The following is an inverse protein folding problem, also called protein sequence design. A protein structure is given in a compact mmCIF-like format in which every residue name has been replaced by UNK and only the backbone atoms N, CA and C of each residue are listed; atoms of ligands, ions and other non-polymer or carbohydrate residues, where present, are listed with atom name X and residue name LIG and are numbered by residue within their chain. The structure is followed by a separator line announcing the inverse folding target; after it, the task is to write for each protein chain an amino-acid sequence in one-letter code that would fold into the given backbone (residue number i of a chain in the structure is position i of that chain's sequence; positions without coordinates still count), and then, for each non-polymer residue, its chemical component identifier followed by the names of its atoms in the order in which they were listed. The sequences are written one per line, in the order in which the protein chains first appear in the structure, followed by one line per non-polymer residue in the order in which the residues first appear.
data_IF_736477131900
#
_entry.id   IF_736477131900
#
_cell.length_a   1.000
_cell.length_b   1.000
_cell.length_c   1.000
_cell.angle_alpha   90.00
_cell.angle_beta   90.00
_cell.angle_gamma   90.00
#
_symmetry.space_group_name_H-M   'P 1'
#
loop_
_entity.id
_entity.type
_entity.pdbx_description
1 polymer ?
#
# COMPACT_ATOMS: atom_id res chain seq x y z
N UNK A 1 11.71 38.37 39.53
CA UNK A 1 12.94 36.86 38.44
C UNK A 1 12.10 37.45 37.16
N UNK A 2 12.71 37.54 36.23
CA UNK A 2 12.41 37.67 34.81
C UNK A 2 11.56 36.31 34.54
N UNK A 3 10.72 35.82 33.76
CA UNK A 3 9.95 34.81 33.49
C UNK A 3 11.06 34.17 32.16
N UNK A 4 11.44 32.59 32.72
CA UNK A 4 12.31 32.13 31.73
C UNK A 4 11.45 32.28 30.15
N UNK A 5 12.05 32.93 30.06
CA UNK A 5 11.46 32.95 27.81
C UNK A 5 11.02 31.12 27.69
N UNK A 6 10.19 30.60 27.59
CA UNK A 6 9.51 29.30 26.96
C UNK A 6 10.70 29.33 25.66
N UNK A 7 11.62 29.38 24.96
CA UNK A 7 12.10 29.26 23.90
C UNK A 7 11.33 28.20 22.94
N UNK A 8 10.21 28.46 22.08
CA UNK A 8 9.76 27.74 21.18
C UNK A 8 10.31 27.70 20.28
N UNK A 9 10.78 25.70 20.62
CA UNK A 9 11.58 24.94 20.02
C UNK A 9 11.31 25.48 17.80
N UNK A 10 11.64 25.73 17.07
CA UNK A 10 11.18 25.91 15.62
C UNK A 10 10.67 24.29 15.52
N UNK A 11 9.75 24.77 14.72
CA UNK A 11 9.23 23.19 13.79
C UNK A 11 10.32 22.53 12.85
N UNK A 12 9.95 21.13 13.17
CA UNK A 12 10.80 20.00 12.05
C UNK A 12 9.99 19.26 11.88
N UNK A 13 10.63 18.73 10.53
CA UNK A 13 10.16 17.25 9.88
C UNK A 13 11.15 16.21 10.19
N UNK A 14 11.03 15.08 10.93
CA UNK A 14 12.38 14.34 11.09
C UNK A 14 11.32 12.67 10.49
N UNK A 15 12.59 12.32 9.44
CA UNK A 15 12.27 11.04 8.70
C UNK A 15 13.02 9.99 9.49
N UNK A 16 12.22 9.52 10.13
CA UNK A 16 12.40 8.23 11.59
C UNK A 16 12.22 6.89 10.59
N UNK A 17 11.30 6.62 9.75
CA UNK A 17 10.71 5.61 9.00
C UNK A 17 11.32 5.02 7.73
N UNK A 18 11.51 3.76 7.59
CA UNK A 18 11.75 3.32 6.34
C UNK A 18 11.75 3.90 5.43
N UNK A 19 10.50 4.60 4.92
CA UNK A 19 10.42 4.90 3.92
C UNK A 19 11.45 6.43 3.09
N UNK A 20 12.13 7.14 4.21
CA UNK A 20 12.79 7.19 3.66
C UNK A 20 14.60 6.88 3.09
N UNK A 21 14.35 5.31 3.29
CA UNK A 21 15.46 4.87 2.86
C UNK A 21 14.85 3.83 1.84
N UNK A 22 13.40 3.46 1.98
CA UNK A 22 13.02 2.20 0.78
C UNK A 22 11.49 2.63 0.52
N UNK A 23 10.81 1.44 1.10
CA UNK A 23 9.26 1.83 0.01
C UNK A 23 8.30 0.84 1.52
N UNK A 24 9.01 0.79 2.57
CA UNK A 24 8.20 0.32 3.53
C UNK A 24 8.29 0.73 5.15
N UNK A 25 7.34 0.80 5.72
CA UNK A 25 7.50 1.23 7.14
C UNK A 25 8.14 2.75 7.07
N UNK A 26 6.75 3.49 6.65
CA UNK A 26 6.57 4.81 6.54
C UNK A 26 6.47 5.80 8.10
N UNK A 27 6.93 6.39 8.63
CA UNK A 27 6.77 7.04 9.47
C UNK A 27 7.67 8.54 9.74
N UNK A 28 6.79 9.67 8.76
CA UNK A 28 7.82 11.01 9.59
C UNK A 28 6.87 11.49 10.71
N UNK A 29 8.11 11.80 11.51
CA UNK A 29 7.78 12.84 12.72
C UNK A 29 7.73 14.32 12.51
N UNK A 30 6.34 14.85 12.84
CA UNK A 30 6.31 16.45 12.72
C UNK A 30 6.26 17.00 14.70
N UNK A 31 7.29 17.80 14.45
CA UNK A 31 7.62 18.54 16.31
C UNK A 31 7.44 20.05 15.85
N UNK A 32 6.37 20.16 16.86
CA UNK A 32 6.46 22.02 16.85
C UNK A 32 5.54 22.41 18.46
N UNK A 33 6.02 23.72 18.78
CA UNK A 33 5.51 23.38 19.74
C UNK A 33 6.17 22.13 21.16
N UNK A 34 5.38 21.87 21.98
CA UNK A 34 6.03 20.93 22.60
C UNK A 34 5.42 19.40 21.81
N UNK A 35 4.68 19.34 20.85
CA UNK A 35 3.78 18.04 20.56
C UNK A 35 4.81 17.70 19.55
N UNK A 36 4.06 16.74 19.27
CA UNK A 36 4.85 15.47 18.64
C UNK A 36 4.11 14.75 17.98
N UNK A 37 4.08 14.63 16.79
CA UNK A 37 2.77 14.16 15.58
C UNK A 37 3.75 12.77 14.88
N UNK A 38 3.12 11.93 14.44
CA UNK A 38 3.21 11.23 13.51
C UNK A 38 2.54 10.89 12.44
N UNK A 39 3.31 11.35 10.97
CA UNK A 39 2.42 11.17 10.07
C UNK A 39 2.89 9.78 9.70
N UNK A 40 1.79 8.93 9.62
CA UNK A 40 1.91 7.05 9.42
C UNK A 40 2.45 6.72 10.09
N UNK A 41 2.43 5.15 10.34
CA UNK A 41 3.06 4.74 11.41
C UNK A 41 2.83 2.95 11.02
N UNK A 42 3.70 2.87 9.99
CA UNK A 42 4.10 1.68 8.69
C UNK A 42 4.90 0.88 9.91
N UNK A 43 4.57 -0.66 9.23
CA UNK A 43 5.45 -1.82 9.48
C UNK A 43 6.58 -1.66 8.21
N UNK A 44 7.86 -2.46 8.49
CA UNK A 44 8.91 -2.52 7.30
C UNK A 44 8.64 -4.27 7.17
N UNK A 45 8.65 -4.48 6.04
CA UNK A 45 8.23 -5.57 5.12
C UNK A 45 9.21 -6.14 4.15
N UNK A 46 10.38 -7.32 4.59
CA UNK A 46 11.00 -7.42 3.61
C UNK A 46 10.75 -9.27 2.93
N UNK A 47 11.79 -9.65 2.50
CA UNK A 47 11.24 -11.18 2.41
C UNK A 47 12.38 -11.67 3.79
N UNK A 48 12.78 -10.89 4.39
CA UNK A 48 13.62 -11.86 5.92
C UNK A 48 12.85 -11.58 7.35
N UNK A 49 12.24 -12.74 7.90
CA UNK A 49 11.24 -12.50 8.62
C UNK A 49 11.52 -12.29 10.08
N UNK A 50 13.30 -12.27 10.24
CA UNK A 50 14.13 -12.12 11.49
C UNK A 50 14.54 -10.85 11.11
N UNK A 51 14.84 -10.45 9.94
CA UNK A 51 15.34 -8.93 9.85
C UNK A 51 14.32 -7.91 9.91
N UNK A 52 13.10 -7.89 9.46
CA UNK A 52 11.98 -7.38 9.74
C UNK A 52 11.37 -7.24 11.36
N UNK A 53 11.25 -8.48 11.68
CA UNK A 53 10.63 -8.65 13.32
C UNK A 53 11.59 -7.69 13.90
N UNK A 54 13.17 -7.49 14.13
CA UNK A 54 14.43 -6.41 14.46
C UNK A 54 14.38 -4.95 14.10
N UNK A 55 13.95 -4.74 12.76
CA UNK A 55 13.87 -3.51 11.96
C UNK A 55 12.13 -3.00 12.29
N UNK A 56 11.56 -3.39 12.49
CA UNK A 56 9.80 -3.45 13.56
C UNK A 56 10.23 -2.63 14.92
N UNK A 57 10.80 -3.89 15.44
CA UNK A 57 11.23 -3.07 17.58
C UNK A 57 12.16 -2.10 17.24
N UNK A 58 13.09 -1.90 16.40
CA UNK A 58 14.08 -0.91 16.44
C UNK A 58 13.55 0.84 16.17
N UNK A 59 12.64 0.18 15.13
CA UNK A 59 11.46 1.88 14.46
C UNK A 59 10.86 1.95 15.58
N UNK A 60 10.07 1.23 16.51
CA UNK A 60 9.54 1.85 17.57
C UNK A 60 10.21 2.05 18.94
N UNK A 61 11.64 1.78 19.49
CA UNK A 61 11.95 2.53 20.02
C UNK A 61 12.70 3.69 19.46
N UNK A 62 13.05 4.24 18.19
CA UNK A 62 13.01 5.41 17.46
C UNK A 62 12.24 6.01 17.82
N UNK A 63 10.61 5.57 17.38
CA UNK A 63 9.63 6.25 17.58
C UNK A 63 9.29 7.07 18.51
N UNK A 64 9.43 5.94 20.13
CA UNK A 64 9.11 6.72 21.50
C UNK A 64 8.06 6.77 21.57
N UNK A 65 6.72 5.47 21.25
CA UNK A 65 5.13 5.36 21.26
C UNK A 65 4.37 6.39 22.14
N UNK A 66 4.92 6.50 23.40
CA UNK A 66 4.59 6.97 24.80
C UNK A 66 4.43 8.39 24.55
N UNK A 67 5.25 9.15 23.61
CA UNK A 67 5.61 10.34 23.41
C UNK A 67 5.15 10.77 22.28
N UNK A 68 4.22 9.88 21.51
CA UNK A 68 2.97 10.69 20.64
C UNK A 68 2.56 11.37 20.85
N UNK A 69 1.63 12.43 20.69
CA UNK A 69 0.29 13.14 21.41
C UNK A 69 -0.36 12.99 19.90
N UNK A 70 -0.06 12.61 18.82
CA UNK A 70 -1.06 11.98 17.73
C UNK A 70 -0.57 11.55 16.80
N UNK A 71 -1.28 10.23 15.74
CA UNK A 71 -1.28 10.09 14.92
C UNK A 71 -1.57 10.48 13.32
N UNK A 72 -0.86 10.86 12.27
CA UNK A 72 -2.40 11.22 11.25
C UNK A 72 -2.01 9.66 9.83
N UNK A 73 -2.78 9.27 9.47
CA UNK A 73 -2.70 8.29 8.66
C UNK A 73 -3.56 8.80 7.16
N UNK A 74 -2.36 8.50 6.38
CA UNK A 74 -2.97 8.30 5.17
C UNK A 74 -3.84 7.55 3.91
N UNK A 75 -3.52 6.42 4.60
CA UNK A 75 -4.23 5.29 3.64
C UNK A 75 -3.80 3.90 4.96
N UNK A 76 -4.31 3.09 4.67
CA UNK A 76 -4.55 1.26 4.76
C UNK A 76 -3.62 0.59 4.38
N UNK A 77 -2.51 0.70 3.76
CA UNK A 77 -1.56 -0.26 3.58
C UNK A 77 -0.49 -0.18 4.67
N UNK A 78 -0.66 -1.97 4.63
CA UNK A 78 0.56 -2.23 6.22
C UNK A 78 2.10 -1.48 6.95
N UNK A 79 2.79 -1.32 5.17
CA UNK A 79 3.70 -0.13 5.82
C UNK A 79 2.97 1.24 5.76
N UNK A 80 2.04 1.56 6.21
CA UNK A 80 1.80 3.00 6.28
C UNK A 80 0.67 3.15 7.60
N UNK A 81 0.17 2.03 7.91
CA UNK A 81 -0.81 1.94 9.16
C UNK A 81 -0.47 0.87 10.63
N UNK A 82 0.07 -0.44 10.26
CA UNK A 82 -0.27 -1.49 10.85
C UNK A 82 0.98 -1.31 12.13
N UNK A 83 2.02 -0.50 12.11
CA UNK A 83 2.41 -0.40 13.20
C UNK A 83 1.86 0.28 14.26
N UNK A 84 0.77 0.80 14.11
CA UNK A 84 -0.05 1.06 15.19
C UNK A 84 -0.69 0.34 16.37
N UNK A 85 -0.54 -1.18 15.80
CA UNK A 85 -0.67 -2.02 17.15
C UNK A 85 0.85 -2.00 17.68
N UNK A 86 2.15 -2.27 16.91
CA UNK A 86 2.98 -2.05 18.10
C UNK A 86 3.11 -0.87 19.25
N UNK A 87 3.07 0.08 18.21
CA UNK A 87 2.92 1.55 19.08
C UNK A 87 1.77 1.45 20.29
N UNK A 88 0.52 0.74 20.26
CA UNK A 88 -0.26 0.71 21.83
C UNK A 88 0.18 -0.68 22.27
N UNK A 89 0.54 -1.38 21.55
CA UNK A 89 1.53 -2.29 22.51
C UNK A 89 2.45 -1.90 23.47
N UNK A 90 3.12 -1.32 22.99
CA UNK A 90 4.64 -0.30 23.79
C UNK A 90 3.97 0.93 24.51
N UNK A 91 2.21 1.13 24.33
CA UNK A 91 2.04 1.92 25.70
C UNK A 91 1.71 3.03 24.77
N UNK A 92 1.68 3.62 23.55
CA UNK A 92 1.31 4.90 23.18
C UNK A 92 -0.39 5.14 23.46
N UNK A 93 -0.79 6.67 23.79
CA UNK A 93 -2.17 6.38 23.68
C UNK A 93 -2.41 8.38 23.22
N UNK A 94 -2.88 7.99 22.22
CA UNK A 94 -2.55 8.94 21.13
C UNK A 94 -3.84 9.12 20.21
N UNK A 95 -4.18 10.37 20.24
CA UNK A 95 -5.66 10.21 19.27
C UNK A 95 -5.24 9.84 17.66
N UNK A 96 -5.70 8.93 16.69
CA UNK A 96 -5.12 8.56 15.64
C UNK A 96 -6.43 9.37 14.50
N UNK A 97 -5.91 9.98 13.75
CA UNK A 97 -6.93 10.24 12.85
C UNK A 97 -6.41 9.88 11.57
N UNK A 98 -8.11 9.49 10.89
CA UNK A 98 -7.98 8.23 9.40
C UNK A 98 -8.76 9.27 8.54
N UNK A 99 -9.04 8.75 7.50
CA UNK A 99 -9.41 9.45 6.75
C UNK A 99 -11.19 8.85 6.78
N UNK A 100 -12.13 9.24 6.94
CA UNK A 100 -13.55 8.78 7.39
C UNK A 100 -13.83 7.77 5.93
N UNK A 101 -14.36 6.94 6.78
CA UNK A 101 -14.73 5.23 5.69
C UNK A 101 -13.77 4.43 6.16
N UNK A 102 -12.83 4.89 6.62
CA UNK A 102 -11.42 3.71 6.91
C UNK A 102 -11.81 2.51 8.07
N UNK A 103 -12.33 2.83 8.50
CA UNK A 103 -12.66 2.12 10.29
C UNK A 103 -12.68 0.74 9.86
N UNK A 104 -13.89 0.08 9.18
CA UNK A 104 -14.27 -1.30 8.75
C UNK A 104 -12.83 -1.65 8.29
N UNK A 105 -12.65 -1.59 7.34
CA UNK A 105 -11.31 -2.05 7.00
C UNK A 105 -9.95 -2.12 7.48
N UNK A 106 -9.51 -0.38 7.97
CA UNK A 106 -8.61 -0.87 9.05
C UNK A 106 -8.75 -1.96 9.95
N UNK A 107 -9.79 -2.31 10.59
CA UNK A 107 -10.18 -3.27 11.75
C UNK A 107 -9.75 -4.53 11.21
N UNK A 108 -10.19 -5.12 9.95
CA UNK A 108 -10.00 -6.12 9.09
C UNK A 108 -8.51 -6.52 9.11
N UNK A 109 -7.77 -5.11 8.53
CA UNK A 109 -6.45 -5.39 8.33
C UNK A 109 -5.72 -5.61 9.11
N UNK A 110 -5.99 -4.85 10.84
CA UNK A 110 -5.94 -5.21 11.86
C UNK A 110 -5.74 -7.00 12.33
N UNK A 111 -6.72 -7.61 12.17
CA UNK A 111 -6.80 -8.48 12.79
C UNK A 111 -6.22 -9.55 12.06
N UNK A 112 -6.20 -9.61 10.26
CA UNK A 112 -5.19 -10.21 9.75
C UNK A 112 -3.97 -10.25 9.95
N UNK A 113 -3.18 -9.10 10.46
CA UNK A 113 -1.93 -8.55 10.81
C UNK A 113 -1.67 -9.24 11.93
N UNK A 114 -2.08 -9.36 13.17
CA UNK A 114 -1.98 -9.84 14.35
C UNK A 114 -2.24 -11.54 14.14
N UNK A 115 -3.05 -11.99 13.50
CA UNK A 115 -2.78 -13.91 12.89
C UNK A 115 -1.30 -13.89 12.46
N UNK A 116 -0.75 -13.33 11.35
CA UNK A 116 0.71 -13.60 11.13
C UNK A 116 1.20 -12.97 11.79
N UNK A 117 1.57 -11.86 12.70
CA UNK A 117 1.90 -11.98 13.47
C UNK A 117 2.53 -12.70 14.94
N UNK A 118 1.57 -13.84 14.74
CA UNK A 118 1.60 -14.84 15.69
C UNK A 118 1.96 -15.98 15.02
N UNK A 119 1.86 -16.58 13.53
CA UNK A 119 2.24 -17.33 12.95
C UNK A 119 4.03 -17.20 12.91
N UNK A 120 4.22 -15.60 12.54
CA UNK A 120 5.63 -15.39 12.19
C UNK A 120 6.07 -15.79 13.60
N UNK A 121 5.86 -15.42 14.41
CA UNK A 121 6.37 -16.01 15.83
C UNK A 121 6.82 -17.72 16.61
N UNK A 122 6.13 -17.91 15.74
CA UNK A 122 6.12 -19.83 15.70
C UNK A 122 7.34 -20.06 14.54
N UNK A 123 7.20 -19.28 13.62
CA UNK A 123 8.30 -19.74 12.83
C UNK A 123 9.67 -19.69 12.82
N UNK A 124 9.76 -18.13 13.75
CA UNK A 124 10.72 -17.94 13.98
C UNK A 124 11.41 -18.70 15.43
N UNK A 125 10.66 -19.19 16.32
CA UNK A 125 11.14 -20.37 17.23
C UNK A 125 11.02 -21.64 16.47
N UNK A 126 10.44 -22.35 15.39
CA UNK A 126 10.64 -23.27 15.13
C UNK A 126 11.51 -23.84 13.93
N UNK A 127 12.07 -22.60 13.52
CA UNK A 127 13.06 -22.55 12.21
C UNK A 127 14.53 -22.38 12.62
N UNK A 128 14.19 -21.18 13.70
CA UNK A 128 15.65 -20.56 13.80
C UNK A 128 15.90 -20.26 15.19
N UNK A 129 15.40 -21.07 15.85
CA UNK A 129 14.98 -21.29 17.48
C UNK A 129 15.35 -19.78 18.28
N UNK A 130 14.93 -18.64 17.63
CA UNK A 130 14.76 -17.61 18.09
C UNK A 130 13.18 -17.16 19.23
N UNK A 131 13.34 -16.50 20.25
CA UNK A 131 11.91 -16.69 20.69
C UNK A 131 11.82 -15.33 20.56
N UNK A 132 10.83 -14.54 19.58
CA UNK A 132 10.34 -13.50 19.68
C UNK A 132 9.00 -13.46 19.52
N UNK A 133 8.23 -12.62 20.80
CA UNK A 133 6.90 -12.58 21.19
C UNK A 133 6.36 -11.84 19.90
N UNK A 134 5.14 -11.98 19.34
CA UNK A 134 4.47 -11.19 18.27
C UNK A 134 4.49 -9.70 18.95
N UNK A 135 4.49 -8.40 18.09
CA UNK A 135 4.66 -7.59 18.63
C UNK A 135 3.34 -6.55 19.23
N UNK A 136 2.25 -7.52 18.90
CA UNK A 136 1.03 -6.91 19.63
C UNK A 136 0.32 -8.35 19.33
N UNK A 137 -1.00 -7.62 20.34
CA UNK A 137 -1.76 -9.05 20.79
C UNK A 137 -3.18 -8.70 19.87
N UNK A 138 -4.10 -9.26 19.98
CA UNK A 138 -5.75 -8.61 19.31
C UNK A 138 -5.71 -8.30 20.50
N UNK A 139 -5.86 -7.56 22.18
CA UNK A 139 -6.21 -7.45 22.57
C UNK A 139 -5.53 -5.73 22.43
N UNK A 140 -4.74 -5.58 21.83
CA UNK A 140 -4.07 -4.05 21.06
C UNK A 140 -5.02 -3.54 20.08
N UNK A 141 -5.94 -4.44 19.83
CA UNK A 141 -7.46 -3.63 18.65
C UNK A 141 -8.07 -3.19 19.02
N UNK A 142 -8.24 -3.05 20.71
CA UNK A 142 -8.97 -2.51 21.12
C UNK A 142 -8.69 -1.12 21.16
N UNK A 143 -7.42 -1.15 21.55
CA UNK A 143 -6.84 0.15 22.10
C UNK A 143 -6.66 1.07 20.91
N UNK A 144 -6.24 0.46 19.82
CA UNK A 144 -6.36 1.35 18.61
C UNK A 144 -7.44 1.63 18.46
N UNK A 145 -8.70 0.90 18.23
CA UNK A 145 -10.11 1.79 18.03
C UNK A 145 -10.61 2.58 18.54
N UNK A 146 -10.30 2.54 20.34
CA UNK A 146 -10.56 3.97 21.26
C UNK A 146 -10.07 5.07 20.41
N UNK A 147 -8.93 4.93 19.85
CA UNK A 147 -8.36 6.42 19.65
C UNK A 147 -8.44 6.68 18.48
N UNK A 148 -9.16 5.69 17.57
CA UNK A 148 -9.50 6.62 15.93
C UNK A 148 -10.38 7.92 15.95
N UNK A 149 -9.78 8.67 15.43
CA UNK A 149 -10.69 9.81 15.02
C UNK A 149 -11.08 9.95 13.37
N UNK A 150 -12.05 9.83 13.00
CA UNK A 150 -12.75 9.77 11.11
C UNK A 150 -12.63 11.51 11.07
N UNK A 151 -11.67 11.91 10.30
CA UNK A 151 -12.03 13.34 9.35
C UNK A 151 -12.36 13.08 7.81
N UNK A 152 -13.70 13.76 8.13
CA UNK A 152 -14.03 13.87 6.46
C UNK A 152 -13.10 14.62 5.62
N UNK A 153 -13.09 14.38 4.37
CA UNK A 153 -12.59 15.04 2.99
C UNK A 153 -12.91 16.25 3.00
N UNK A 154 -12.13 17.48 2.74
CA UNK A 154 -12.12 18.66 2.05
C UNK A 154 -12.53 19.39 3.35
N UNK A 155 -12.52 18.93 4.88
CA UNK A 155 -13.39 19.53 6.08
C UNK A 155 -12.10 19.97 6.80
N UNK A 156 -11.35 21.08 7.00
CA UNK A 156 -10.45 21.85 7.58
C UNK A 156 -11.04 20.90 9.32
N UNK A 157 -10.00 20.12 9.91
CA UNK A 157 -10.62 19.76 11.61
C UNK A 157 -9.42 20.18 12.25
N UNK A 158 -9.71 20.46 13.65
CA UNK A 158 -8.79 21.22 14.50
C UNK A 158 -8.06 19.49 15.11
N UNK A 159 -6.99 19.56 15.46
CA UNK A 159 -6.43 18.36 15.89
C UNK A 159 -5.59 18.61 17.13
N UNK A 160 -4.91 17.79 17.77
CA UNK A 160 -3.97 18.32 19.07
C UNK A 160 -2.93 19.37 18.79
N UNK A 161 -2.57 19.97 20.19
CA UNK A 161 -1.58 20.81 19.85
C UNK A 161 -2.35 22.20 19.45
N UNK A 162 -3.12 22.49 18.85
CA UNK A 162 -3.90 23.05 18.29
C UNK A 162 -3.82 23.65 16.58
N UNK A 163 -3.00 22.44 15.99
CA UNK A 163 -3.09 22.23 14.40
C UNK A 163 -4.29 22.41 13.86
N UNK A 164 -4.48 22.22 12.34
CA UNK A 164 -5.64 21.75 11.88
C UNK A 164 -5.06 20.61 10.64
N UNK A 165 -5.96 19.65 10.38
CA UNK A 165 -5.65 18.61 8.92
C UNK A 165 -6.64 18.94 8.17
N UNK A 166 -6.59 18.50 7.15
CA UNK A 166 -7.77 18.45 5.56
C UNK A 166 -6.64 17.53 4.74
N UNK A 167 -7.65 16.44 5.07
CA UNK A 167 -7.41 15.51 4.18
C UNK A 167 -8.36 16.16 2.41
N UNK A 168 -7.26 15.36 1.87
CA UNK A 168 -7.80 15.18 0.04
C UNK A 168 -7.37 13.93 -0.15
N UNK A 169 -8.04 13.79 -1.67
CA UNK A 169 -7.67 12.53 -2.09
C UNK A 169 -6.40 12.31 -2.84
N UNK A 170 -5.96 11.20 -2.67
CA UNK A 170 -5.07 10.91 -3.39
C UNK A 170 -4.75 9.76 -4.62
N UNK A 171 -6.20 9.08 -5.03
CA UNK A 171 -6.33 8.00 -5.90
C UNK A 171 -5.62 7.13 -6.09
N UNK A 172 -5.20 6.40 -5.04
CA UNK A 172 -4.29 5.16 -4.36
C UNK A 172 -4.76 4.22 -4.54
N UNK A 173 -6.19 3.97 -2.98
CA UNK A 173 -6.86 3.41 -3.07
C UNK A 173 -7.94 3.97 -2.25
N UNK A 174 -8.91 3.09 -1.81
CA UNK A 174 -10.44 3.37 -1.02
C UNK A 174 -9.73 4.19 -0.02
N UNK A 175 -10.33 5.55 0.08
CA UNK A 175 -10.28 6.54 1.51
C UNK A 175 -8.97 6.54 1.60
N UNK A 176 -7.98 6.25 0.66
CA UNK A 176 -6.57 7.31 0.62
C UNK A 176 -6.73 9.05 0.36
N UNK A 177 -5.81 9.14 1.75
CA UNK A 177 -5.90 10.40 1.34
C UNK A 177 -4.16 11.19 1.46
N UNK A 178 -4.39 12.54 0.83
CA UNK A 178 -2.82 13.58 0.74
C UNK A 178 -3.04 13.84 2.22
N UNK A 179 -2.55 14.63 2.89
CA UNK A 179 -3.14 15.25 4.74
C UNK A 179 -2.09 16.48 4.58
N UNK A 180 -3.00 17.53 4.92
CA UNK A 180 -2.32 19.03 4.77
C UNK A 180 -2.61 19.63 6.50
N UNK A 181 -1.67 19.83 6.87
CA UNK A 181 -1.17 19.95 8.35
C UNK A 181 -0.92 21.35 8.27
N UNK A 182 -1.59 22.76 9.29
CA UNK A 182 -1.65 23.82 9.24
C UNK A 182 -1.33 23.72 10.66
N UNK A 183 -0.15 24.15 10.85
CA UNK A 183 0.94 24.59 12.20
C UNK A 183 0.59 26.46 12.55
N UNK A 184 0.52 26.35 13.76
CA UNK A 184 0.86 28.28 14.22
C UNK A 184 1.61 28.30 14.30
N UNK A 185 2.66 28.85 14.12
CA UNK A 185 3.75 29.73 14.59
C UNK A 185 3.71 30.74 15.02
N UNK A 186 3.47 31.32 16.44
CA UNK A 186 3.35 32.83 16.56
C UNK A 186 2.25 33.65 15.03
N UNK A 187 2.42 34.68 14.83
CA UNK A 187 1.56 35.18 13.97
C UNK A 187 1.20 34.30 12.70
N UNK A 188 2.19 33.39 11.93
CA UNK A 188 2.53 33.08 10.79
C UNK A 188 1.83 31.47 10.78
N UNK A 189 1.36 30.88 10.13
CA UNK A 189 1.15 29.31 9.61
C UNK A 189 1.90 28.82 8.82
N UNK A 190 2.47 27.58 9.21
CA UNK A 190 2.80 26.91 8.18
C UNK A 190 2.21 25.71 7.54
N UNK A 191 1.95 25.35 6.50
CA UNK A 191 1.64 24.37 5.81
C UNK A 191 2.77 23.48 5.59
N UNK A 192 2.36 22.13 5.93
CA UNK A 192 3.37 21.13 4.92
C UNK A 192 2.05 20.09 4.77
N UNK A 193 2.69 19.49 3.43
CA UNK A 193 1.54 18.51 2.94
C UNK A 193 1.96 17.41 2.53
N UNK A 194 1.76 15.91 3.05
CA UNK A 194 1.83 14.60 3.01
C UNK A 194 0.68 14.37 2.05
N UNK A 195 1.71 13.57 0.82
CA UNK A 195 1.06 13.33 -0.30
C UNK A 195 0.54 11.67 0.01
N UNK A 196 0.98 11.27 1.09
CA UNK A 196 0.98 10.27 0.75
C UNK A 196 1.58 9.02 -0.76
N UNK A 197 0.82 7.58 -0.15
CA UNK A 197 0.86 7.24 -2.02
C UNK A 197 -0.11 7.27 -2.49
N UNK A 198 0.20 7.76 -3.80
CA UNK A 198 -1.02 8.32 -4.81
C UNK A 198 -1.01 7.82 -6.85
N UNK A 199 -2.08 7.81 -6.53
CA UNK A 199 -2.16 8.03 -8.48
C UNK A 199 -3.39 9.27 -9.05
N UNK A 200 -2.56 9.50 -10.11
CA UNK A 200 -3.16 10.77 -10.58
C UNK A 200 -4.40 10.18 -11.65
N UNK A 201 -4.12 9.09 -11.93
CA UNK A 201 -5.59 8.43 -13.19
C UNK A 201 -6.83 7.90 -11.98
N UNK A 202 -7.82 8.26 -12.44
CA UNK A 202 -9.34 7.30 -11.64
C UNK A 202 -9.08 5.80 -12.05
N UNK A 203 -8.85 4.90 -11.12
CA UNK A 203 -9.27 3.36 -11.61
C UNK A 203 -10.40 2.99 -11.67
N UNK A 204 -10.98 2.82 -10.54
CA UNK A 204 -12.42 2.27 -10.44
C UNK A 204 -13.18 3.29 -9.75
N UNK A 205 -14.39 3.23 -10.12
CA UNK A 205 -15.59 3.80 -9.35
C UNK A 205 -15.59 4.56 -7.92
N UNK A 206 -14.97 3.55 -7.22
CA UNK A 206 -14.46 3.63 -5.87
C UNK A 206 -13.17 4.47 -5.15
N UNK A 207 -12.82 4.70 -5.83
CA UNK A 207 -11.43 5.66 -5.59
C UNK A 207 -11.39 6.99 -6.70
N UNK A 208 -11.50 8.39 -5.86
CA UNK A 208 -11.98 9.25 -6.45
C UNK A 208 -10.44 9.77 -6.69
N UNK A 209 -10.31 10.50 -8.06
CA UNK A 209 -8.89 10.91 -8.56
C UNK A 209 -8.15 11.88 -7.73
N UNK A 210 -7.25 12.17 -7.95
CA UNK A 210 -6.51 12.50 -6.85
C UNK A 210 -6.81 14.51 -6.80
N UNK A 211 -6.75 14.55 -6.20
CA UNK A 211 -6.91 16.60 -5.51
C UNK A 211 -5.30 17.11 -5.42
N UNK A 212 -5.22 18.19 -6.32
CA UNK A 212 -4.17 18.81 -6.12
C UNK A 212 -4.24 19.93 -4.71
N UNK A 213 -2.85 19.20 -3.85
CA UNK A 213 -2.56 20.37 -2.84
C UNK A 213 -2.66 21.47 -3.03
N UNK A 214 -3.31 22.16 -1.62
CA UNK A 214 -3.06 23.49 -1.47
C UNK A 214 -1.51 23.78 -1.57
N UNK A 215 -1.23 24.99 -1.71
CA UNK A 215 0.26 25.88 -1.38
C UNK A 215 0.90 25.49 -0.24
N UNK A 216 1.80 24.76 -0.03
CA UNK A 216 2.39 24.14 1.22
C UNK A 216 4.29 25.10 1.19
N UNK A 217 4.42 25.06 2.43
CA UNK A 217 5.65 25.27 2.84
C UNK A 217 6.88 24.21 2.95
N UNK A 218 6.14 22.80 3.09
CA UNK A 218 6.94 21.88 2.85
C UNK A 218 5.94 20.43 2.24
N UNK A 219 6.53 20.07 1.18
CA UNK A 219 5.38 18.40 0.75
C UNK A 219 6.33 17.53 1.00
N UNK A 220 6.15 16.62 1.76
CA UNK A 220 6.63 15.37 1.76
C UNK A 220 6.02 14.12 1.00
N UNK A 221 6.96 13.98 -0.27
CA UNK A 221 5.86 13.10 -1.20
C UNK A 221 6.69 11.96 -1.79
N UNK A 222 5.66 10.74 -2.39
CA UNK A 222 5.82 9.79 -2.56
C UNK A 222 6.94 9.52 -3.81
N UNK A 223 7.71 8.89 -4.43
CA UNK A 223 8.59 8.78 -6.02
C UNK A 223 8.91 7.72 -6.10
N UNK A 224 7.44 6.07 -5.11
CA UNK A 224 7.26 4.98 -5.81
C UNK A 224 8.57 4.49 -7.19
N UNK A 225 7.50 5.30 -8.16
CA UNK A 225 8.19 5.22 -9.65
C UNK A 225 9.35 6.15 -9.96
N UNK A 226 10.03 6.57 -9.22
CA UNK A 226 10.77 7.13 -9.45
C UNK A 226 12.28 6.69 -10.88
N UNK A 227 12.25 5.54 -11.24
CA UNK A 227 13.04 5.35 -12.37
C UNK A 227 12.61 5.68 -14.03
N UNK A 228 13.03 6.09 -14.31
CA UNK A 228 12.24 6.30 -15.71
C UNK A 228 12.01 5.02 -16.72
N UNK A 229 12.49 3.88 -16.18
CA UNK A 229 11.84 2.87 -16.94
C UNK A 229 10.27 2.67 -16.50
N UNK A 230 9.78 3.63 -15.56
CA UNK A 230 8.53 2.93 -15.02
C UNK A 230 7.90 4.02 -15.69
N UNK A 231 7.92 4.00 -16.83
CA UNK A 231 6.79 4.63 -17.71
C UNK A 231 5.58 3.93 -18.90
N UNK A 232 4.71 3.97 -18.55
CA UNK A 232 2.91 3.84 -19.00
C UNK A 232 2.34 4.94 -19.40
N UNK A 233 1.45 4.46 -20.85
CA UNK A 233 0.38 4.71 -20.71
C UNK A 233 -0.92 4.40 -20.57
N UNK A 234 -1.81 4.86 -19.26
CA UNK A 234 -2.58 4.60 -18.99
C UNK A 234 -3.64 4.45 -20.50
N UNK A 235 -4.00 5.40 -20.49
CA UNK A 235 -5.18 5.14 -22.13
C UNK A 235 -4.82 3.97 -22.99
N UNK A 236 -3.29 3.90 -23.89
CA UNK A 236 -2.88 2.91 -24.34
C UNK A 236 -2.82 1.60 -23.40
N UNK A 237 -2.04 1.33 -22.34
CA UNK A 237 -1.60 0.08 -21.99
C UNK A 237 -2.95 -0.55 -21.09
N UNK A 238 -3.50 -0.10 -20.89
CA UNK A 238 -5.14 -0.53 -20.24
C UNK A 238 -6.10 -0.93 -21.15
N UNK A 239 -5.88 -0.52 -22.19
CA UNK A 239 -6.83 -1.13 -23.53
C UNK A 239 -5.25 -2.47 -23.72
N UNK A 240 -4.13 -2.64 -23.60
CA UNK A 240 -3.93 -3.39 -23.94
C UNK A 240 -3.94 -4.61 -23.04
N UNK A 241 -3.84 -4.46 -21.75
CA UNK A 241 -3.86 -5.12 -20.64
C UNK A 241 -5.66 -6.21 -20.66
N UNK A 242 -6.23 -5.10 -21.20
CA UNK A 242 -7.86 -5.74 -20.92
C UNK A 242 -7.58 -6.40 -22.01
N UNK A 243 -7.26 -6.27 -23.61
CA UNK A 243 -7.20 -7.26 -24.71
C UNK A 243 -6.53 -8.70 -24.40
N UNK A 244 -5.09 -8.70 -23.37
CA UNK A 244 -5.11 -9.40 -23.04
C UNK A 244 -5.45 -10.56 -22.28
N UNK A 245 -6.40 -9.53 -20.93
CA UNK A 245 -7.13 -10.63 -20.62
C UNK A 245 -8.21 -10.71 -21.10
N UNK A 246 -8.86 -10.40 -22.41
CA UNK A 246 -10.39 -10.96 -23.05
C UNK A 246 -9.47 -12.40 -23.55
N UNK A 247 -8.54 -12.21 -24.24
CA UNK A 247 -7.55 -13.41 -25.25
C UNK A 247 -7.33 -14.41 -23.97
N UNK A 248 -6.59 -14.27 -22.83
CA UNK A 248 -6.31 -15.19 -21.96
C UNK A 248 -7.68 -15.68 -21.30
N UNK A 249 -8.85 -14.79 -21.29
CA UNK A 249 -10.29 -15.67 -20.82
C UNK A 249 -10.63 -16.55 -21.70
N UNK A 250 -10.63 -16.77 -23.11
CA UNK A 250 -10.81 -17.72 -24.53
C UNK A 250 -10.00 -18.64 -24.94
N UNK A 251 -8.85 -18.45 -24.52
CA UNK A 251 -7.55 -19.82 -24.61
C UNK A 251 -7.47 -20.16 -23.69
N UNK A 252 -7.26 -19.96 -22.33
CA UNK A 252 -6.98 -20.64 -21.37
C UNK A 252 -7.74 -21.34 -20.49
N UNK A 253 -7.54 -22.44 -19.94
CA UNK A 253 -8.43 -23.36 -19.38
C UNK A 253 -8.57 -22.64 -17.71
N UNK A 254 -7.61 -22.50 -17.05
CA UNK A 254 -7.24 -22.24 -16.10
C UNK A 254 -6.47 -20.78 -15.39
N UNK A 255 -7.10 -19.67 -15.15
CA UNK A 255 -6.15 -17.95 -15.07
C UNK A 255 -6.04 -18.17 -13.51
N UNK A 256 -4.59 -17.94 -12.90
CA UNK A 256 -4.58 -17.23 -11.78
C UNK A 256 -3.84 -16.39 -12.48
N UNK A 257 -4.47 -15.11 -11.10
CA UNK A 257 -4.18 -13.82 -10.84
C UNK A 257 -3.87 -13.73 -9.66
N UNK A 258 -2.54 -13.37 -9.29
CA UNK A 258 -1.74 -13.27 -8.35
C UNK A 258 -2.34 -11.74 -7.88
N UNK A 259 -2.86 -11.40 -6.64
CA UNK A 259 -3.08 -10.03 -6.19
C UNK A 259 -2.43 -9.28 -4.54
N UNK A 260 -2.35 -8.39 -4.70
CA UNK A 260 -2.94 -8.29 -2.90
C UNK A 260 -4.25 -8.03 -2.70
N UNK A 261 -4.09 -8.19 -1.32
CA UNK A 261 -5.83 -8.14 -1.04
C UNK A 261 -6.43 -7.06 -0.99
N UNK A 262 -6.38 -5.56 -0.53
CA UNK A 262 -6.64 -4.41 -0.37
C UNK A 262 -6.68 -3.60 -1.85
N UNK A 263 -7.83 -3.65 -2.35
CA UNK A 263 -7.69 -2.66 -3.29
C UNK A 263 -7.38 -3.40 -4.98
N UNK A 264 -6.45 -4.45 -5.47
CA UNK A 264 -5.75 -5.16 -6.08
C UNK A 264 -6.85 -6.33 -6.55
N UNK A 265 -7.45 -6.75 -5.47
CA UNK A 265 -8.43 -7.90 -6.12
C UNK A 265 -10.00 -7.39 -6.64
N UNK A 266 -10.17 -6.05 -6.11
CA UNK A 266 -11.30 -5.12 -6.34
C UNK A 266 -10.95 -4.44 -8.05
N UNK A 267 -9.86 -4.20 -7.92
CA UNK A 267 -9.80 -3.80 -9.48
C UNK A 267 -9.62 -4.82 -10.54
N UNK A 268 -9.43 -5.92 -10.30
CA UNK A 268 -9.34 -6.78 -11.15
C UNK A 268 -10.91 -7.70 -11.43
N UNK A 269 -11.67 -7.52 -10.08
CA UNK A 269 -13.17 -7.67 -10.17
C UNK A 269 -13.44 -6.53 -11.19
N UNK A 270 -13.05 -5.58 -11.22
CA UNK A 270 -13.84 -4.20 -11.97
C UNK A 270 -12.96 -4.59 -13.37
N UNK A 271 -11.87 -4.72 -14.29
CA UNK A 271 -11.69 -4.99 -15.08
C UNK A 271 -12.08 -5.73 -15.91
N UNK A 272 -12.65 -7.57 -14.93
CA UNK A 272 -13.33 -8.66 -15.55
C UNK A 272 -14.57 -7.84 -15.59
N UNK A 273 -15.36 -7.21 -15.06
CA UNK A 273 -16.55 -6.64 -15.83
C UNK A 273 -16.87 -6.03 -16.91
N UNK A 274 -15.61 -5.61 -17.22
CA UNK A 274 -15.63 -4.43 -18.06
C UNK A 274 -15.48 -5.24 -19.57
N UNK A 275 -14.69 -6.22 -19.49
CA UNK A 275 -13.99 -7.33 -20.25
C UNK A 275 -15.38 -7.58 -20.63
N UNK A 276 -14.86 -9.59 -21.63
CA UNK A 276 -16.01 -10.41 -22.18
C UNK A 276 -15.54 -12.06 -21.23
N UNK A 277 -15.34 -11.28 -19.55
CA UNK A 277 -15.36 -12.49 -18.83
C UNK A 277 -16.51 -12.84 -18.49
N UNK A 278 -17.04 -11.97 -18.91
CA UNK A 278 -19.22 -12.64 -18.45
C UNK A 278 -19.65 -13.36 -19.72
N UNK A 279 -19.08 -13.08 -20.72
CA UNK A 279 -19.86 -13.52 -22.11
C UNK A 279 -18.73 -15.26 -22.35
N UNK A 280 -18.07 -15.61 -21.45
CA UNK A 280 -17.57 -16.91 -21.43
C UNK A 280 -18.81 -18.05 -21.29
N UNK A 281 -19.23 -18.83 -21.80
CA UNK A 281 -20.72 -20.16 -21.37
C UNK A 281 -19.46 -21.49 -21.63
N UNK A 282 -19.56 -22.47 -20.57
CA UNK A 282 -19.00 -23.75 -21.10
C UNK A 282 -20.39 -24.56 -20.41
N UNK A 283 -21.06 -24.85 -21.23
CA UNK A 283 -22.05 -25.96 -21.66
C UNK A 283 -23.70 -24.81 -20.84
N UNK A 284 -23.77 -23.86 -21.73
CA UNK A 284 -24.55 -22.73 -21.10
C UNK A 284 -24.28 -21.77 -19.65
N UNK A 285 -23.21 -22.41 -19.23
CA UNK A 285 -22.77 -21.45 -17.86
C UNK A 285 -21.60 -20.57 -18.16
N UNK A 286 -21.91 -19.43 -17.32
CA UNK A 286 -20.33 -19.03 -17.06
C UNK A 286 -19.67 -19.35 -16.58
N UNK A 287 -18.37 -19.41 -16.62
CA UNK A 287 -17.10 -19.83 -16.22
C UNK A 287 -17.15 -18.90 -14.39
N UNK A 288 -16.91 -19.95 -13.53
CA UNK A 288 -16.60 -19.25 -12.20
C UNK A 288 -15.66 -18.27 -12.62
N UNK A 289 -15.67 -17.38 -11.32
CA UNK A 289 -14.43 -16.24 -11.02
C UNK A 289 -14.43 -16.55 -9.60
N UNK A 290 -13.04 -16.86 -9.36
CA UNK A 290 -12.83 -17.31 -7.37
C UNK A 290 -11.86 -16.28 -7.48
N UNK A 291 -12.67 -15.50 -5.73
CA UNK A 291 -11.99 -14.70 -4.84
C UNK A 291 -11.68 -15.83 -3.87
N UNK A 292 -10.39 -15.90 -4.06
CA UNK A 292 -10.18 -16.84 -3.13
C UNK A 292 -8.34 -16.19 -2.07
N UNK A 293 -8.93 -15.27 -1.20
CA UNK A 293 -8.25 -14.55 -0.73
C UNK A 293 -9.07 -14.64 0.99
N UNK A 294 -8.75 -15.14 2.17
CA UNK A 294 -9.67 -14.61 2.89
C UNK A 294 -9.79 -12.98 3.54
N UNK A 295 -8.79 -12.69 3.12
CA UNK A 295 -8.19 -11.09 3.56
C UNK A 295 -9.19 -9.86 2.41
N UNK A 296 -8.94 -10.61 1.03
CA UNK A 296 -9.54 -9.55 -0.01
C UNK A 296 -11.44 -9.93 0.14
N UNK A 297 -11.78 -11.72 0.61
CA UNK A 297 -13.36 -11.97 0.77
C UNK A 297 -13.54 -10.39 2.14
N UNK A 298 -13.09 -10.84 3.29
CA UNK A 298 -13.72 -9.55 4.46
C UNK A 298 -13.50 -8.24 3.77
N UNK A 299 -12.48 -7.88 3.26
CA UNK A 299 -12.57 -6.56 2.48
C UNK A 299 -13.88 -6.00 1.71
N UNK A 300 -13.78 -7.25 0.87
CA UNK A 300 -14.78 -7.19 -0.11
C UNK A 300 -16.60 -6.76 0.17
N UNK A 301 -16.62 -8.04 1.44
CA UNK A 301 -17.82 -7.72 2.56
C UNK A 301 -17.71 -6.54 2.64
N UNK A 302 -16.79 -5.64 3.37
CA UNK A 302 -17.32 -4.73 4.04
C UNK A 302 -17.25 -3.07 3.04
N UNK A 303 -17.21 -3.56 1.77
CA UNK A 303 -17.25 -2.29 0.88
C UNK A 303 -18.43 -2.57 0.06
N UNK A 304 -19.24 -1.42 0.45
CA UNK A 304 -21.03 -1.46 0.46
C UNK A 304 -20.67 -0.97 -1.32
N UNK A 305 -19.95 -0.85 -2.28
CA UNK A 305 -19.98 -0.02 -3.31
C UNK A 305 -19.69 -1.81 -4.52
N UNK A 306 -19.43 -2.51 -4.06
CA UNK A 306 -18.96 -3.69 -4.86
C UNK A 306 -19.77 -4.76 -4.51
N UNK A 307 -20.93 -4.74 -4.52
CA UNK A 307 -21.78 -5.72 -4.13
C UNK A 307 -22.41 -6.25 -5.48
N UNK A 308 -22.41 -5.69 -6.43
CA UNK A 308 -23.28 -6.10 -7.88
C UNK A 308 -22.36 -7.04 -9.25
N UNK A 309 -20.99 -7.37 -8.17
CA UNK A 309 -20.16 -8.07 -9.25
C UNK A 309 -20.25 -9.82 -8.98
N UNK A 310 -21.32 -10.15 -8.03
CA UNK A 310 -21.70 -11.42 -7.23
C UNK A 310 -22.22 -12.24 -8.62
N UNK A 311 -23.45 -11.54 -8.91
CA UNK A 311 -24.32 -11.94 -9.85
C UNK A 311 -23.92 -11.85 -11.90
N UNK A 312 -23.11 -10.84 -11.99
CA UNK A 312 -22.62 -10.61 -12.80
C UNK A 312 -21.39 -11.45 -13.74
N UNK A 313 -20.94 -11.54 -12.83
CA UNK A 313 -19.05 -12.23 -12.69
C UNK A 313 -19.05 -14.12 -12.47
N UNK A 314 -20.71 -14.62 -12.17
CA UNK A 314 -20.21 -15.79 -11.35
C UNK A 314 -19.16 -15.48 -10.45
N UNK A 315 -18.91 -14.76 -9.35
CA UNK A 315 -18.18 -14.42 -8.47
C UNK A 315 -18.61 -15.47 -7.43
N UNK A 316 -17.50 -16.37 -7.06
CA UNK A 316 -17.44 -17.19 -5.65
C UNK A 316 -16.34 -17.17 -4.76
N UNK A 317 -17.08 -16.80 -4.07
CA UNK A 317 -16.23 -16.05 -2.85
C UNK A 317 -15.58 -17.22 -1.57
N UNK A 318 -14.41 -17.39 -1.65
CA UNK A 318 -13.87 -18.63 -1.02
C UNK A 318 -13.57 -18.41 0.40
N UNK A 319 -14.13 -18.63 1.20
CA UNK A 319 -13.88 -18.47 2.83
C UNK A 319 -12.64 -19.59 3.47
N UNK A 320 -13.06 -21.09 3.54
CA UNK A 320 -12.24 -21.61 3.85
C UNK A 320 -10.78 -22.83 3.21
N UNK A 321 -10.19 -23.04 3.98
CA UNK A 321 -8.61 -23.38 3.59
C UNK A 321 -9.39 -24.88 2.67
N UNK A 322 -10.61 -25.59 2.90
CA UNK A 322 -11.32 -26.54 2.58
C UNK A 322 -11.61 -26.71 1.06
N UNK A 323 -12.46 -24.87 1.38
CA UNK A 323 -13.28 -24.59 -0.64
C UNK A 323 -11.92 -24.42 -1.53
N UNK A 324 -11.04 -23.64 -0.56
CA UNK A 324 -9.64 -23.50 -1.61
C UNK A 324 -8.90 -24.62 -2.24
N UNK A 325 -9.31 -26.08 -1.46
CA UNK A 325 -8.37 -26.88 -1.93
C UNK A 325 -8.75 -27.81 -2.68
N UNK A 326 -10.46 -27.69 -2.55
CA UNK A 326 -11.17 -28.25 -3.67
C UNK A 326 -11.43 -27.53 -5.15
N UNK A 327 -10.98 -26.12 -5.30
CA UNK A 327 -10.56 -25.45 -6.21
C UNK A 327 -9.25 -25.78 -7.00
N UNK A 328 -8.08 -25.63 -5.98
CA UNK A 328 -7.31 -25.64 -6.02
C UNK A 328 -6.98 -27.37 -7.56
N UNK A 329 -7.48 -28.34 -6.97
CA UNK A 329 -7.99 -29.64 -7.24
C UNK A 329 -8.40 -29.87 -8.51
N UNK A 330 -9.98 -28.80 -8.71
CA UNK A 330 -10.61 -28.94 -9.36
C UNK A 330 -10.22 -28.94 -11.08
N UNK A 331 -10.32 -29.89 -11.99
CA UNK A 331 -10.33 -29.23 -13.54
C UNK A 331 -11.06 -28.13 -14.31
N UNK A 332 -11.91 -27.78 -13.43
CA UNK A 332 -13.14 -26.78 -13.69
C UNK A 332 -12.26 -25.56 -14.51
N UNK A 333 -12.64 -24.98 -15.64
CA UNK A 333 -12.66 -24.06 -16.50
C UNK A 333 -12.70 -22.65 -15.55
N UNK A 334 -11.74 -22.31 -14.85
CA UNK A 334 -12.48 -20.57 -14.21
C UNK A 334 -10.76 -19.55 -14.08
N UNK A 335 -11.37 -18.28 -13.53
CA UNK A 335 -10.43 -16.77 -13.10
C UNK A 335 -10.48 -17.62 -11.55
N UNK A 336 -9.05 -17.30 -11.09
CA UNK A 336 -9.22 -17.44 -9.82
C UNK A 336 -7.91 -16.33 -9.50
N UNK A 337 -8.44 -15.70 -8.54
CA UNK A 337 -7.68 -14.52 -7.98
C UNK A 337 -7.57 -14.52 -6.77
N UNK A 338 -6.20 -14.77 -6.19
CA UNK A 338 -6.04 -15.21 -4.68
C UNK A 338 -4.53 -14.16 -4.33
N UNK A 339 -4.46 -14.09 -3.17
CA UNK A 339 -3.53 -13.33 -2.46
C UNK A 339 -2.28 -14.17 -2.28
N UNK A 340 -1.25 -14.31 -2.08
CA UNK A 340 -0.42 -13.00 -2.17
C UNK A 340 0.52 -12.86 -3.37
N UNK A 341 0.03 -11.67 -3.94
CA UNK A 341 0.52 -11.15 -5.36
C UNK A 341 2.28 -11.35 -5.33
N UNK A 342 2.84 -11.51 -4.40
CA UNK A 342 4.61 -11.72 -4.36
C UNK A 342 4.94 -13.35 -4.71
N UNK A 343 3.94 -14.49 -4.46
CA UNK A 343 3.66 -15.47 -4.38
C UNK A 343 4.86 -16.12 -3.29
N UNK A 344 5.19 -15.45 -2.36
CA UNK A 344 5.92 -16.42 -0.94
C UNK A 344 5.54 -16.56 -0.16
N UNK A 345 4.04 -16.62 -0.05
CA UNK A 345 3.02 -16.94 1.04
C UNK A 345 1.54 -16.69 0.32
N UNK A 346 0.10 -17.62 1.37
CA UNK A 346 -0.62 -17.29 1.03
C UNK A 346 -1.29 -18.41 0.17
N UNK A 347 -2.42 -18.20 -0.50
CA UNK A 347 -3.78 -19.31 -1.59
C UNK A 347 -3.07 -19.25 -2.62
N UNK A 348 -2.51 -18.12 -3.71
CA UNK A 348 -2.26 -18.06 -4.77
C UNK A 348 -0.68 -19.03 -4.49
N UNK A 349 0.33 -18.81 -3.85
CA UNK A 349 0.84 -19.91 -3.99
C UNK A 349 0.90 -21.07 -3.61
N UNK A 350 -0.45 -21.35 -3.26
CA UNK A 350 -0.55 -23.34 -3.59
C UNK A 350 -1.76 -23.31 -4.62
N UNK A 351 -2.21 -22.46 -5.50
CA UNK A 351 -2.50 -22.52 -6.90
C UNK A 351 -1.88 -23.22 -7.50
N UNK A 352 -0.08 -22.13 -7.38
CA UNK A 352 0.79 -22.43 -8.26
C UNK A 352 0.88 -24.35 -8.95
N UNK A 353 1.26 -24.89 -7.66
CA UNK A 353 1.18 -26.46 -8.13
C UNK A 353 0.31 -26.90 -8.87
N UNK A 354 -0.73 -26.19 -9.04
CA UNK A 354 -1.91 -27.19 -10.14
C UNK A 354 -1.83 -26.18 -11.37
N UNK A 355 -1.69 -25.07 -11.41
CA UNK A 355 -1.73 -24.29 -12.67
C UNK A 355 -0.09 -24.39 -13.78
N UNK A 356 1.18 -24.30 -13.14
CA UNK A 356 2.36 -23.82 -13.53
C UNK A 356 2.47 -25.61 -14.50
N UNK A 357 2.01 -26.25 -14.30
CA UNK A 357 2.53 -28.11 -15.22
C UNK A 357 2.08 -27.97 -16.44
N UNK A 358 0.56 -27.14 -16.49
CA UNK A 358 -0.31 -27.06 -17.48
C UNK A 358 -0.41 -26.36 -18.43
N UNK A 359 0.52 -26.38 -20.01
CA UNK A 359 0.67 -25.18 -20.89
C UNK A 359 -0.95 -24.93 -21.51
N UNK A 360 -1.94 -25.05 -20.91
CA UNK A 360 -3.22 -24.69 -20.63
C UNK A 360 -3.84 -23.91 -20.37
N UNK A 361 -3.08 -23.60 -18.99
CA UNK A 361 -3.42 -22.33 -18.04
C UNK A 361 -2.61 -21.52 -18.19
N UNK A 362 -2.65 -19.91 -17.74
CA UNK A 362 -2.30 -18.86 -17.75
C UNK A 362 -2.01 -18.06 -15.96
N UNK A 363 -0.95 -17.34 -16.09
CA UNK A 363 -0.91 -16.64 -15.19
C UNK A 363 -1.00 -15.32 -15.25
N UNK A 364 -1.44 -14.46 -14.80
CA UNK A 364 -1.13 -12.91 -15.04
C UNK A 364 -1.18 -12.39 -14.32
N UNK A 365 0.01 -11.88 -14.04
CA UNK A 365 0.42 -10.97 -13.13
C UNK A 365 -0.01 -9.55 -13.37
N UNK A 366 -0.46 -8.81 -11.88
CA UNK A 366 -1.67 -7.95 -12.10
C UNK A 366 -0.25 -6.78 -11.28
N UNK A 367 0.93 -7.16 -11.09
CA UNK A 367 1.43 -5.90 -10.15
C UNK A 367 3.24 -6.16 -10.56
N UNK A 368 4.02 -5.41 -9.89
CA UNK A 368 5.15 -5.57 -9.53
C UNK A 368 5.48 -7.06 -8.58
N UNK A 369 6.60 -7.47 -8.78
CA UNK A 369 7.49 -8.30 -8.01
C UNK A 369 9.21 -8.47 -7.67
N UNK A 370 8.88 -8.24 -6.67
CA UNK A 370 10.34 -7.72 -5.74
C UNK A 370 11.15 -9.02 -5.89
N UNK A 371 12.99 -8.46 -6.36
CA UNK A 371 13.74 -9.29 -6.58
C UNK A 371 13.67 -10.91 -5.13
N UNK A 372 13.81 -11.78 -5.39
CA UNK A 372 13.92 -12.99 -4.66
C UNK A 372 12.93 -13.44 -3.90
N UNK A 373 11.81 -13.13 -4.68
CA UNK A 373 10.09 -13.91 -4.64
C UNK A 373 9.69 -14.59 -5.89
N UNK A 374 9.09 -15.58 -5.56
CA UNK A 374 8.61 -16.54 -6.65
C UNK A 374 8.27 -15.64 -7.90
N UNK A 375 7.18 -14.38 -7.81
CA UNK A 375 6.11 -14.09 -9.12
C UNK A 375 7.46 -13.68 -9.47
N UNK A 376 8.77 -12.87 -8.89
CA UNK A 376 10.26 -12.59 -9.99
C UNK A 376 10.66 -13.45 -10.65
N UNK A 377 11.07 -14.74 -10.23
CA UNK A 377 11.52 -15.51 -11.20
C UNK A 377 10.10 -16.24 -12.24
N UNK A 378 9.38 -16.51 -11.86
CA UNK A 378 8.03 -16.92 -12.81
C UNK A 378 7.99 -15.55 -13.61
N UNK A 379 7.93 -14.04 -13.67
CA UNK A 379 7.57 -13.16 -14.72
C UNK A 379 9.45 -13.18 -15.34
N UNK A 380 10.64 -13.18 -14.99
CA UNK A 380 11.82 -13.65 -15.80
C UNK A 380 11.91 -14.89 -15.96
N UNK A 381 11.00 -15.86 -16.62
CA UNK A 381 11.10 -16.82 -17.47
C UNK A 381 11.40 -17.95 -16.27
N UNK A 382 11.55 -18.40 -15.46
CA UNK A 382 12.03 -19.71 -14.64
C UNK A 382 11.48 -20.71 -15.25
N UNK A 383 11.97 -21.69 -15.89
CA UNK A 383 11.35 -22.97 -16.25
C UNK A 383 10.70 -23.70 -14.79
N UNK A 384 11.19 -24.02 -13.99
CA UNK A 384 11.31 -24.37 -13.24
C UNK A 384 11.55 -23.96 -11.48
N UNK A 385 10.31 -24.09 -10.89
CA UNK A 385 10.14 -23.17 -9.73
C UNK A 385 9.77 -24.24 -8.56
N UNK A 386 10.67 -24.01 -7.34
CA UNK A 386 11.06 -24.85 -5.91
C UNK A 386 9.51 -24.48 -5.47
N UNK A 387 8.75 -25.26 -5.28
CA UNK A 387 7.29 -25.25 -3.99
C UNK A 387 7.55 -26.35 -3.37
N UNK A 388 7.53 -25.90 -1.91
CA UNK A 388 7.29 -26.88 -0.79
C UNK A 388 8.12 -28.29 -0.84
N UNK A 389 9.42 -28.14 -1.65
CA UNK A 389 10.86 -28.80 -1.72
C UNK A 389 10.33 -29.68 -2.83
N UNK A 390 9.27 -29.50 -3.78
CA UNK A 390 9.11 -29.98 -4.79
C UNK A 390 9.42 -29.20 -6.30
N UNK A 391 10.03 -29.46 -7.09
CA UNK A 391 10.25 -28.71 -8.31
C UNK A 391 9.30 -28.80 -9.62
N UNK A 392 8.71 -28.07 -9.64
CA UNK A 392 7.65 -27.55 -10.75
C UNK A 392 7.84 -27.07 -12.06
N UNK A 393 7.47 -27.56 -13.01
CA UNK A 393 7.80 -26.95 -14.46
C UNK A 393 6.83 -26.28 -14.81
N UNK A 394 7.22 -25.10 -14.98
CA UNK A 394 6.52 -24.11 -15.48
C UNK A 394 6.01 -24.25 -17.04
N UNK A 395 5.05 -24.85 -16.95
CA UNK A 395 4.86 -24.55 -19.23
C UNK A 395 3.55 -23.94 -18.66
N UNK A 396 2.66 -22.95 -17.90
CA UNK A 396 2.06 -22.14 -18.38
C UNK A 396 2.04 -21.17 -19.03
N UNK A 397 0.96 -20.20 -19.60
CA UNK A 397 1.35 -18.97 -20.03
C UNK A 397 1.69 -18.38 -19.19
N UNK A 398 2.37 -16.79 -19.31
CA UNK A 398 2.93 -16.22 -18.35
C UNK A 398 2.72 -14.49 -19.26
N UNK A 399 1.88 -14.03 -18.18
CA UNK A 399 1.27 -12.40 -18.59
C UNK A 399 1.70 -11.43 -17.88
N UNK A 400 2.10 -10.01 -18.24
CA UNK A 400 2.45 -9.28 -16.84
C UNK A 400 1.87 -8.10 -17.63
N UNK A 401 0.67 -7.36 -16.59
CA UNK A 401 -0.03 -6.49 -16.57
C UNK A 401 0.45 -5.18 -16.05
N UNK A 402 0.17 -4.01 -16.93
CA UNK A 402 1.37 -2.81 -16.48
C UNK A 402 0.33 -2.13 -15.85
N UNK A 403 -0.79 -1.59 -16.06
CA UNK A 403 -1.75 -0.84 -15.49
C UNK A 403 -2.57 -0.73 -14.00
N UNK A 404 -2.17 -2.25 -13.58
CA UNK A 404 -2.82 -2.43 -12.24
C UNK A 404 -2.43 -1.99 -11.19
N UNK A 405 -0.96 -1.04 -11.17
CA UNK A 405 -0.11 -0.27 -10.03
C UNK A 405 -1.22 0.96 -9.28
N UNK A 406 -1.10 0.80 -8.45
CA UNK A 406 -1.91 2.17 -7.63
C UNK A 406 -0.91 3.04 -7.28
N UNK A 407 0.33 3.22 -7.66
CA UNK A 407 1.03 4.54 -7.70
C UNK A 407 0.89 5.14 -8.91
N UNK A 408 1.12 6.75 -9.18
CA UNK A 408 1.60 7.22 -9.91
C UNK A 408 2.78 7.09 -10.87
N UNK A 409 2.82 6.39 -11.93
CA UNK A 409 4.35 6.28 -12.26
C UNK A 409 5.32 7.78 -13.20
N UNK A 410 6.53 7.79 -13.63
CA UNK A 410 7.40 8.73 -13.58
C UNK A 410 6.80 9.73 -14.20
N UNK A 411 5.98 9.54 -15.02
CA UNK A 411 5.58 11.06 -16.16
C UNK A 411 4.63 11.34 -15.04
N UNK A 412 3.61 11.00 -14.95
CA UNK A 412 2.73 11.34 -13.53
C UNK A 412 3.37 11.77 -12.20
N UNK A 413 4.35 11.23 -11.97
CA UNK A 413 5.31 11.98 -10.56
C UNK A 413 5.67 13.13 -11.21
N UNK A 414 6.76 13.33 -12.09
CA UNK A 414 6.61 14.33 -13.00
C UNK A 414 5.66 16.20 -13.11
N UNK A 415 4.73 15.00 -13.63
CA UNK A 415 3.44 15.98 -13.97
C UNK A 415 2.92 16.81 -12.53
N UNK A 416 2.55 16.31 -11.63
CA UNK A 416 1.72 16.27 -10.07
C UNK A 416 2.66 17.25 -9.49
N UNK A 417 4.07 16.72 -9.60
CA UNK A 417 4.79 18.25 -8.96
C UNK A 417 5.27 19.31 -9.48
N UNK A 418 5.17 19.38 -10.87
CA UNK A 418 5.32 20.48 -11.47
C UNK A 418 4.00 21.68 -10.99
N UNK A 419 3.15 20.69 -11.06
CA UNK A 419 1.32 21.54 -11.23
C UNK A 419 1.15 22.14 -9.53
N UNK A 420 1.74 21.22 -8.62
CA UNK A 420 1.40 21.58 -7.29
C UNK A 420 1.86 23.38 -6.64
N UNK A 421 2.36 23.93 -5.95
CA UNK A 421 2.71 24.67 -5.24
C UNK A 421 3.56 24.54 -3.81
N UNK A 422 5.01 24.75 -3.46
CA UNK A 422 5.32 24.70 -2.64
C UNK A 422 6.66 25.18 -2.45
N UNK A 423 7.50 25.58 -1.40
CA UNK A 423 8.82 26.22 -1.19
C UNK A 423 9.74 25.00 -1.12
N UNK A 424 9.38 23.39 -0.47
CA UNK A 424 10.19 22.69 -0.71
C UNK A 424 9.54 21.09 -0.58
N UNK A 425 9.99 20.44 -1.46
CA UNK A 425 9.88 18.88 -1.68
C UNK A 425 10.64 18.31 -1.33
N UNK A 426 9.99 16.86 -0.24
CA UNK A 426 11.10 16.02 0.22
C UNK A 426 10.63 15.05 -0.48
N UNK A 427 11.31 14.52 -1.15
CA UNK A 427 10.86 12.69 -1.68
C UNK A 427 11.16 11.49 -0.70
N UNK A 428 10.54 11.20 -0.38
CA UNK A 428 10.25 9.63 0.67
C UNK A 428 9.96 8.38 -0.34
N UNK A 429 10.01 7.11 -0.17
CA UNK A 429 8.82 6.43 -0.67
C UNK A 429 9.73 5.66 -1.56
N UNK A 430 10.95 5.19 -1.76
CA UNK A 430 11.83 4.60 -2.69
C UNK A 430 13.26 4.58 -2.55
N UNK A 431 13.78 3.37 -2.94
CA UNK A 431 15.04 3.44 -2.84
C UNK A 431 15.71 4.61 -3.27
N UNK A 432 17.18 4.73 -2.75
CA UNK A 432 17.67 6.41 -2.52
C UNK A 432 18.55 6.71 -3.68
N UNK A 433 18.93 5.80 -4.58
CA UNK A 433 19.57 5.99 -5.88
C UNK A 433 18.58 6.91 -6.89
N UNK A 434 17.17 5.80 -7.01
CA UNK A 434 16.85 6.70 -8.11
C UNK A 434 15.71 7.78 -7.39
N UNK A 435 16.08 7.73 -6.11
CA UNK A 435 15.12 9.41 -5.57
C UNK A 435 16.31 10.35 -6.01
N UNK A 436 17.42 10.14 -5.65
CA UNK A 436 18.01 10.65 -5.79
C UNK A 436 18.29 11.73 -7.11
N UNK A 437 17.72 10.97 -8.23
CA UNK A 437 18.12 10.89 -9.59
C UNK A 437 16.75 11.66 -10.36
N UNK A 438 15.61 11.20 -9.71
CA UNK A 438 14.59 11.82 -9.70
C UNK A 438 14.08 13.36 -9.21
N UNK A 439 14.91 13.72 -7.79
CA UNK A 439 14.86 14.68 -7.26
C UNK A 439 16.13 15.72 -8.40
N UNK A 440 16.92 15.46 -8.48
CA UNK A 440 17.63 16.22 -9.68
C UNK A 440 17.09 16.36 -10.94
N UNK A 441 16.80 15.19 -11.56
CA UNK A 441 15.72 16.03 -13.08
C UNK A 441 14.78 16.33 -12.56
N UNK A 442 13.87 16.36 -11.52
CA UNK A 442 12.67 17.55 -11.35
C UNK A 442 13.21 18.95 -11.20
N UNK A 443 14.24 19.20 -9.91
CA UNK A 443 15.12 20.37 -9.65
C UNK A 443 14.99 21.20 -11.10
N UNK A 444 16.15 20.14 -11.90
CA UNK A 444 15.85 21.27 -13.37
C UNK A 444 15.22 21.29 -13.87
N UNK A 445 14.39 20.45 -13.87
CA UNK A 445 12.86 21.15 -14.51
C UNK A 445 12.27 21.84 -13.63
N UNK A 446 12.17 22.17 -12.82
CA UNK A 446 11.19 23.59 -12.01
C UNK A 446 12.10 24.84 -12.48
N UNK A 447 13.73 24.26 -12.43
CA UNK A 447 14.35 25.77 -12.50
C UNK A 447 13.90 26.11 -13.99
N UNK A 448 14.18 25.07 -14.94
CA UNK A 448 13.84 25.76 -16.57
C UNK A 448 12.48 26.37 -16.64
N UNK A 449 11.73 25.79 -15.81
CA UNK A 449 9.95 26.51 -15.25
C UNK A 449 10.30 27.74 -15.23
N UNK A 450 11.60 28.31 -14.36
CA UNK A 450 11.68 29.77 -13.56
C UNK A 450 11.32 29.64 -12.27
N UNK A 451 10.78 28.81 -11.89
CA UNK A 451 10.12 28.12 -10.09
C UNK A 451 10.96 27.77 -9.27
N UNK A 452 11.11 28.72 -7.81
CA UNK A 452 12.04 28.55 -7.27
C UNK A 452 12.19 27.55 -6.08
N UNK A 453 11.41 27.22 -6.15
CA UNK A 453 11.00 25.82 -5.23
C UNK A 453 12.17 24.70 -5.40
N UNK A 454 12.86 23.70 -3.85
CA UNK A 454 13.49 23.23 -4.18
C UNK A 454 13.17 22.15 -3.82
N UNK A 455 13.73 20.52 -4.51
CA UNK A 455 13.60 18.97 -4.38
C UNK A 455 14.94 18.78 -3.36
N UNK A 456 14.17 17.98 -2.94
CA UNK A 456 15.54 17.16 -2.10
C UNK A 456 15.19 15.54 -1.87
N UNK A 457 15.75 14.96 -2.04
CA UNK A 457 15.81 13.38 -1.59
C UNK A 457 15.91 12.94 0.01
N UNK A 458 14.68 12.79 0.34
CA UNK A 458 14.80 12.57 2.15
C UNK A 458 15.62 11.42 2.72
N UNK A 459 16.67 11.65 3.50
CA UNK A 459 17.31 10.60 4.31
C UNK A 459 16.71 10.01 5.60
N UNK A 460 17.20 8.83 5.76
CA UNK A 460 16.87 8.15 7.04
C UNK A 460 17.31 9.01 8.50
N UNK A 461 16.81 9.44 9.49
CA UNK A 461 17.53 10.22 10.67
C UNK A 461 17.15 11.69 10.28
N UNK A 462 17.07 12.20 8.94
CA UNK A 462 17.33 13.45 8.74
C UNK A 462 16.26 14.32 9.26
N UNK A 463 16.36 15.90 9.52
CA UNK A 463 15.24 16.67 9.84
C UNK A 463 15.72 17.98 8.92
N UNK A 464 14.13 18.33 8.41
CA UNK A 464 14.04 19.62 8.44
C UNK A 464 13.15 20.44 8.80
N UNK A 465 13.43 22.00 8.94
CA UNK A 465 12.98 22.68 9.81
C UNK A 465 12.11 23.50 8.81
N UNK A 466 11.11 23.88 9.47
CA UNK A 466 9.92 24.88 8.80
C UNK A 466 10.30 25.96 8.28
#
# INVERSE_FOLDING_TARGET
MPAKSSGTTKPYLHFIGGNAASVTGSCTIVRFNNIKLAVDMGLIQTNNLVADYRANRDLMKKIKPKTIHGVIIGHLHADHCLGLLAAVAMGMQAYIYIPQGSIPILKIMMEDCIKIMAQDSLKMQNKHGIKAPPLATEGDIDKVMQWLVEVPFGVSTAIVGGAKLTYYHAGHIVHSAQAVLEIKQGYSIKRVGFTGDFNTEAKSVSVPPIEPLPRCNIVVGECTYSDPTRCYSMKKDRWYDEQVINAAIYQYNRILMPCFSLQRAEDILDVLWHTRATERKIDGQMIPVYLDSPLAYRIYKAWPDVLEYEDKLNLRLIESWEESQAVQQSNECAIIIASSGMLNAGRALAHLKYILPNSCNAVLFSGYASPNTIAYEIKHGAKEIMLDGELIQNNAQIYCLNTFSSHANYNQLMQYYQQIDYDRLCLVHSEFSNKVEFAHTLQDTLVKQGKSSRVVAAQQDQKVWL
#
